data_IF_230292926840
#
_entry.id   IF_230292926840
#
_cell.length_a   1.000
_cell.length_b   1.000
_cell.length_c   1.000
_cell.angle_alpha   90.00
_cell.angle_beta   90.00
_cell.angle_gamma   90.00
#
_symmetry.space_group_name_H-M   'P 1'
#
loop_
_entity.id
_entity.type
_entity.pdbx_description
1 polymer ?
#
# COMPACT_ATOMS: atom_id res chain seq x y z
N UNK A 1 7.15 0.30 -2.82
CA UNK A 1 6.58 -0.25 -1.41
C UNK A 1 5.36 -0.77 -1.59
N UNK A 2 4.44 -1.21 -0.93
CA UNK A 2 3.18 -1.38 -0.08
C UNK A 2 2.33 -0.06 -0.61
N UNK A 3 2.87 0.80 0.45
CA UNK A 3 2.37 2.38 0.46
C UNK A 3 2.16 3.06 -1.00
N UNK A 4 3.39 2.65 -2.03
CA UNK A 4 3.32 3.63 -3.00
C UNK A 4 2.27 2.60 -3.94
N UNK A 5 2.31 1.94 -3.58
CA UNK A 5 1.39 0.64 -4.80
C UNK A 5 0.09 1.19 -4.43
N UNK A 6 -0.44 1.38 -3.10
CA UNK A 6 -1.92 1.84 -3.08
C UNK A 6 -2.10 3.58 -3.34
N UNK A 7 -1.02 4.29 -3.23
CA UNK A 7 -0.64 5.40 -3.51
C UNK A 7 -1.11 5.81 -5.24
N UNK A 8 -0.16 4.80 -5.72
CA UNK A 8 -0.63 4.48 -7.21
C UNK A 8 -2.19 4.11 -7.86
N UNK A 9 -2.46 3.18 -7.10
CA UNK A 9 -3.79 2.47 -7.54
C UNK A 9 -4.95 3.64 -7.11
N UNK A 10 -4.25 4.99 -6.02
CA UNK A 10 -5.40 5.65 -5.92
C UNK A 10 -5.76 6.65 -6.89
N UNK A 11 -4.24 7.15 -7.39
CA UNK A 11 -4.23 7.93 -8.37
C UNK A 11 -4.56 7.64 -9.74
N UNK A 12 -4.45 6.08 -9.88
CA UNK A 12 -5.26 5.54 -10.98
C UNK A 12 -7.33 5.49 -10.81
N UNK A 13 -7.86 5.79 -10.03
CA UNK A 13 -9.29 5.59 -9.63
C UNK A 13 -9.28 7.01 -9.32
N UNK A 14 -8.83 7.99 -9.34
CA UNK A 14 -8.96 9.99 -9.49
C UNK A 14 -8.90 10.26 -10.99
N UNK A 15 -7.49 9.33 -12.01
CA UNK A 15 -7.95 9.68 -13.11
C UNK A 15 -8.62 9.30 -14.01
N UNK A 16 -9.43 7.97 -13.60
CA UNK A 16 -10.66 7.33 -14.58
C UNK A 16 -12.24 7.89 -13.48
N UNK A 17 -12.01 8.83 -12.52
CA UNK A 17 -13.50 9.73 -11.86
C UNK A 17 -13.81 7.74 -11.56
N UNK A 18 -15.26 8.50 -11.61
CA UNK A 18 -16.57 7.83 -11.22
C UNK A 18 -16.29 6.59 -11.65
N UNK A 19 -15.76 6.11 -13.09
CA UNK A 19 -15.60 4.64 -13.16
C UNK A 19 -13.96 3.72 -13.14
N UNK A 20 -13.41 4.90 -11.86
CA UNK A 20 -12.38 4.28 -11.23
C UNK A 20 -12.75 3.53 -9.48
N UNK A 21 -14.50 3.35 -9.39
CA UNK A 21 -14.88 2.94 -8.30
C UNK A 21 -15.86 2.33 -9.13
N UNK A 22 -16.37 2.00 -10.07
CA UNK A 22 -16.99 0.34 -10.40
C UNK A 22 -16.29 -0.35 -10.83
N UNK A 23 -17.02 -1.94 -10.95
CA UNK A 23 -16.44 -3.37 -10.94
C UNK A 23 -16.65 -3.49 -12.47
N UNK A 24 -16.59 -2.10 -13.39
CA UNK A 24 -15.93 -2.45 -14.79
C UNK A 24 -14.56 -2.37 -15.31
N UNK A 25 -14.15 -1.76 -14.18
CA UNK A 25 -12.42 -1.56 -14.23
C UNK A 25 -12.18 -2.47 -13.30
N UNK A 26 -10.66 -3.06 -12.96
CA UNK A 26 -9.98 -3.67 -12.25
C UNK A 26 -9.38 -2.91 -10.94
N UNK A 27 -9.76 -1.35 -10.97
CA UNK A 27 -8.98 -0.34 -10.34
C UNK A 27 -9.09 -0.80 -8.82
N UNK A 28 -10.41 -0.67 -8.76
CA UNK A 28 -10.93 -0.86 -6.93
C UNK A 28 -10.43 -2.22 -6.56
N UNK A 29 -10.54 -3.47 -7.42
CA UNK A 29 -9.82 -4.47 -6.95
C UNK A 29 -8.30 -4.05 -6.45
N UNK A 30 -7.53 -3.78 -8.03
CA UNK A 30 -5.82 -3.70 -7.52
C UNK A 30 -5.74 -2.43 -6.63
N UNK A 31 -6.96 -1.55 -6.00
CA UNK A 31 -6.51 -0.82 -4.84
C UNK A 31 -6.69 -1.35 -3.29
N UNK A 32 -7.48 -2.03 -3.25
CA UNK A 32 -8.26 -3.16 -2.49
C UNK A 32 -6.45 -3.90 -2.30
N UNK A 33 -6.30 -4.86 -2.82
CA UNK A 33 -5.31 -5.79 -2.69
C UNK A 33 -3.68 -5.01 -3.07
N UNK A 34 -3.68 -3.83 -3.22
CA UNK A 34 -2.42 -2.58 -3.00
C UNK A 34 -2.75 -2.68 -1.40
N UNK A 35 -3.56 -2.31 -0.53
CA UNK A 35 -3.78 -1.94 0.26
C UNK A 35 -3.64 -3.11 1.65
N UNK A 36 -3.90 -4.38 1.09
CA UNK A 36 -3.71 -5.55 1.85
C UNK A 36 -2.42 -5.91 2.56
N UNK A 37 -1.69 -5.30 1.50
CA UNK A 37 0.06 -5.37 1.90
C UNK A 37 0.43 -4.68 2.55
N UNK A 38 -0.27 -3.68 3.28
CA UNK A 38 0.00 -2.75 4.45
C UNK A 38 -0.36 -3.33 5.61
N UNK A 39 -1.27 -4.04 5.44
CA UNK A 39 -1.63 -4.80 7.04
C UNK A 39 -1.87 -5.81 6.99
N UNK A 40 -1.35 -6.73 5.67
CA UNK A 40 -2.55 -8.01 6.13
C UNK A 40 -1.19 -9.24 6.38
N UNK A 41 -0.20 -8.66 6.73
CA UNK A 41 1.12 -9.74 6.61
C UNK A 41 1.79 -9.01 7.71
N UNK A 42 1.89 -8.08 8.41
CA UNK A 42 2.06 -6.93 9.17
C UNK A 42 2.10 -5.34 8.75
N UNK A 43 1.60 -4.42 9.81
CA UNK A 43 1.82 -3.48 9.34
C UNK A 43 2.89 -2.84 9.10
N UNK A 44 2.53 -1.76 7.65
CA UNK A 44 4.12 -0.95 7.84
C UNK A 44 4.53 -0.52 8.67
N UNK A 45 4.04 -0.19 10.05
CA UNK A 45 4.50 0.90 11.36
C UNK A 45 5.36 -0.26 11.88
N UNK A 46 5.20 -1.34 11.69
CA UNK A 46 5.47 -2.65 12.56
C UNK A 46 7.30 -2.87 12.08
N UNK A 47 6.75 -2.85 10.38
CA UNK A 47 7.99 -3.17 9.72
C UNK A 47 8.93 -2.10 10.03
N UNK A 48 8.16 -0.69 9.62
CA UNK A 48 8.97 0.20 10.19
C UNK A 48 10.03 0.42 11.31
N UNK A 49 9.34 0.02 12.25
CA UNK A 49 9.97 -0.18 14.02
C UNK A 49 10.91 -1.29 13.88
N UNK A 50 10.51 -2.37 12.92
CA UNK A 50 11.71 -3.81 12.83
C UNK A 50 12.82 -2.87 11.90
N UNK A 51 13.04 -1.99 11.16
CA UNK A 51 14.12 -2.19 10.52
C UNK A 51 15.19 -0.84 10.88
N UNK A 52 14.02 0.00 11.96
CA UNK A 52 14.75 0.93 12.96
C UNK A 52 15.56 0.52 14.16
N UNK A 53 15.01 -0.74 14.69
CA UNK A 53 15.97 -1.53 15.77
C UNK A 53 16.76 -2.75 14.95
N UNK A 54 16.86 -3.06 14.12
CA UNK A 54 17.85 -3.92 13.61
C UNK A 54 19.24 -2.60 12.80
N UNK A 55 19.00 -1.11 11.81
CA UNK A 55 19.41 -0.14 11.94
C UNK A 55 20.44 -0.05 12.98
N UNK A 56 19.68 0.24 14.46
CA UNK A 56 20.26 0.50 15.78
C UNK A 56 21.24 -0.86 16.09
N UNK A 57 21.11 -1.81 16.18
CA UNK A 57 21.70 -3.09 16.42
C UNK A 57 23.27 -3.13 15.73
N UNK A 58 22.70 -2.69 14.31
CA UNK A 58 24.36 -2.97 13.76
C UNK A 58 25.22 -1.39 13.63
N UNK A 59 24.70 -0.52 14.46
CA UNK A 59 25.12 0.89 14.26
C UNK A 59 25.69 1.21 15.88
N UNK A 60 24.94 0.90 17.09
CA UNK A 60 25.66 1.10 18.07
C UNK A 60 26.85 -0.16 18.34
#
# INVERSE_FOLDING_TARGET
TAEKATWMAGEGIQIFGGNGYTNEYPLGRIWRDAKLYEIGAGTSEVRRMLIGRELFNETA
#
